data_IF_438480594882
#
_entry.id   IF_438480594882
#
_cell.length_a   1.000
_cell.length_b   1.000
_cell.length_c   1.000
_cell.angle_alpha   90.00
_cell.angle_beta   90.00
_cell.angle_gamma   90.00
#
_symmetry.space_group_name_H-M   'P 1'
#
loop_
_entity.id
_entity.type
_entity.pdbx_description
1 polymer ?
#
# COMPACT_ATOMS: atom_id res chain seq x y z
N UNK A 1 -9.34 20.70 18.23
CA UNK A 1 -7.93 20.62 18.50
C UNK A 1 -7.31 19.65 17.84
N UNK A 2 -6.85 20.61 16.31
CA UNK A 2 -6.37 19.74 14.95
C UNK A 2 -4.91 19.24 15.46
N UNK A 3 -4.70 17.70 15.31
CA UNK A 3 -4.11 17.22 15.88
C UNK A 3 -2.97 17.10 14.12
N UNK A 4 -2.37 17.86 13.83
CA UNK A 4 -1.36 18.05 12.73
C UNK A 4 0.13 16.74 12.64
N UNK A 5 -0.72 15.53 12.13
CA UNK A 5 0.58 14.76 12.12
C UNK A 5 1.37 14.99 10.78
N UNK A 6 2.41 14.86 10.76
CA UNK A 6 3.26 15.09 9.37
C UNK A 6 3.55 14.09 8.77
N UNK A 7 2.75 14.07 7.51
CA UNK A 7 2.86 13.90 6.62
C UNK A 7 4.18 14.46 5.68
N UNK A 8 5.22 13.59 5.45
CA UNK A 8 5.98 14.01 4.82
C UNK A 8 6.62 12.50 4.29
N UNK A 9 6.19 11.77 3.43
CA UNK A 9 6.58 10.97 2.69
C UNK A 9 7.18 11.43 1.71
N UNK A 10 8.76 12.08 1.34
CA UNK A 10 9.75 12.34 0.38
C UNK A 10 10.09 11.31 -0.54
N UNK A 11 10.07 11.64 -2.02
CA UNK A 11 10.72 11.38 -3.12
C UNK A 11 11.84 11.70 -3.79
N UNK A 12 12.78 11.18 -3.32
CA UNK A 12 14.38 11.87 -4.31
C UNK A 12 14.76 11.01 -5.07
N UNK A 13 15.92 11.40 -6.18
CA UNK A 13 16.59 10.04 -7.08
C UNK A 13 17.23 9.28 -6.71
N UNK A 14 17.00 8.07 -7.41
CA UNK A 14 18.14 6.61 -6.93
C UNK A 14 19.38 7.04 -8.01
N UNK A 15 20.44 6.93 -7.55
CA UNK A 15 21.64 6.59 -8.21
C UNK A 15 22.02 5.89 -9.40
N UNK A 16 22.12 6.29 -10.60
CA UNK A 16 22.13 4.84 -11.62
C UNK A 16 23.82 4.38 -11.51
N UNK A 17 23.63 3.15 -10.87
CA UNK A 17 25.10 2.40 -10.70
C UNK A 17 25.40 1.95 -9.22
N UNK A 18 25.09 1.72 -8.20
CA UNK A 18 25.34 0.93 -6.82
C UNK A 18 25.12 -0.36 -6.82
N UNK A 19 26.09 -1.18 -6.77
CA UNK A 19 25.40 -2.96 -6.38
C UNK A 19 24.41 -2.87 -4.96
N UNK A 20 24.01 -2.23 -4.73
CA UNK A 20 23.03 -2.08 -3.35
C UNK A 20 21.51 -2.12 -3.56
N UNK A 21 20.61 -3.14 -3.01
CA UNK A 21 19.69 -3.13 -3.50
C UNK A 21 19.18 -2.23 -3.07
N UNK A 22 17.67 -1.64 -4.63
CA UNK A 22 16.58 -0.66 -4.42
C UNK A 22 16.09 -0.16 -2.93
N UNK A 23 15.36 -0.99 -2.01
CA UNK A 23 15.07 -0.83 -1.38
C UNK A 23 15.98 -0.05 -0.04
N UNK A 24 17.19 -0.53 -0.43
CA UNK A 24 18.17 -0.40 0.82
C UNK A 24 18.96 0.99 0.50
N UNK A 25 18.86 1.28 -0.70
CA UNK A 25 19.76 2.76 -1.24
C UNK A 25 18.22 3.56 -1.16
N UNK A 26 17.14 3.32 -0.85
CA UNK A 26 16.09 4.09 -0.75
C UNK A 26 16.07 4.53 0.91
N UNK A 27 16.41 3.73 1.87
CA UNK A 27 16.16 3.52 3.25
C UNK A 27 18.08 4.32 3.48
N UNK A 28 18.84 4.29 2.71
CA UNK A 28 20.14 5.02 3.16
C UNK A 28 19.55 6.56 2.84
N UNK A 29 18.78 6.88 1.43
CA UNK A 29 18.50 8.06 1.46
C UNK A 29 16.91 9.16 2.26
N UNK A 30 16.23 7.80 2.95
CA UNK A 30 15.35 9.00 3.55
C UNK A 30 15.91 9.18 5.20
N UNK A 31 17.10 7.92 5.30
CA UNK A 31 17.73 8.50 6.82
C UNK A 31 18.79 9.68 6.75
N UNK A 32 19.43 9.78 5.49
CA UNK A 32 19.54 11.02 5.12
C UNK A 32 19.40 12.17 5.18
N UNK A 33 17.99 12.30 4.39
CA UNK A 33 17.27 13.36 4.24
C UNK A 33 16.16 13.85 6.17
N UNK A 34 15.95 12.56 6.60
CA UNK A 34 15.53 12.48 8.05
C UNK A 34 15.89 11.55 8.88
N UNK A 35 16.36 11.42 9.74
CA UNK A 35 17.31 10.17 10.42
C UNK A 35 16.64 10.06 12.03
N UNK A 36 15.27 10.55 12.19
CA UNK A 36 13.91 10.58 12.78
C UNK A 36 12.89 9.64 12.40
N UNK A 37 12.49 8.99 11.43
CA UNK A 37 12.20 8.28 10.42
C UNK A 37 12.61 6.79 10.96
N UNK A 38 11.40 5.63 11.02
CA UNK A 38 11.79 4.38 10.99
C UNK A 38 11.32 4.13 9.90
N UNK A 39 12.54 3.73 9.19
CA UNK A 39 12.36 2.35 7.49
C UNK A 39 12.87 0.95 7.64
N UNK A 40 11.53 0.48 7.37
CA UNK A 40 11.57 -1.16 7.38
C UNK A 40 11.57 -1.80 5.55
N UNK A 41 12.71 -1.86 5.60
CA UNK A 41 13.12 -2.90 4.34
C UNK A 41 12.45 -4.24 4.35
N UNK A 42 11.96 -4.85 3.35
CA UNK A 42 11.54 -5.94 2.67
C UNK A 42 12.38 -6.65 1.50
N UNK A 43 13.34 -7.05 1.75
CA UNK A 43 13.98 -7.82 0.80
C UNK A 43 13.42 -9.05 0.24
N UNK A 44 12.19 -8.76 -0.02
CA UNK A 44 11.08 -10.13 -0.65
C UNK A 44 10.68 -9.57 -1.84
N UNK A 45 10.41 -10.50 -2.67
CA UNK A 45 8.96 -10.04 -3.91
C UNK A 45 7.45 -10.24 -3.24
N UNK A 46 6.60 -9.14 -3.42
CA UNK A 46 6.00 -9.39 -3.12
C UNK A 46 5.25 -10.15 -3.96
N UNK A 47 3.86 -11.24 -3.09
CA UNK A 47 3.33 -12.39 -3.88
C UNK A 47 2.29 -12.60 -3.03
N UNK A 48 1.19 -13.23 -3.12
CA UNK A 48 -0.13 -13.51 -3.00
C UNK A 48 0.25 -14.02 -1.56
N UNK A 49 1.17 -14.95 -1.26
CA UNK A 49 1.23 -15.67 0.47
C UNK A 49 1.78 -14.63 1.35
N UNK A 50 2.47 -13.94 0.99
CA UNK A 50 2.69 -12.18 2.22
C UNK A 50 2.00 -11.58 1.66
N UNK A 51 1.42 -11.14 0.90
CA UNK A 51 1.02 -9.79 0.66
C UNK A 51 0.07 -8.95 2.36
N UNK A 52 -0.90 -10.07 2.38
CA UNK A 52 -2.07 -9.78 3.34
C UNK A 52 -1.16 -9.59 4.73
N UNK A 53 -0.43 -10.32 5.32
CA UNK A 53 0.33 -10.52 6.48
C UNK A 53 1.06 -8.97 5.91
N UNK A 54 1.55 -8.73 5.44
CA UNK A 54 2.44 -7.42 5.16
C UNK A 54 1.77 -6.06 5.58
N UNK A 55 0.71 -6.19 4.83
CA UNK A 55 -0.19 -4.32 4.47
C UNK A 55 -0.85 -4.63 6.16
N UNK A 56 -1.25 -5.52 6.87
CA UNK A 56 -1.98 -5.58 8.19
C UNK A 56 -1.46 -4.48 9.28
N UNK A 57 0.16 -4.50 9.05
CA UNK A 57 1.00 -3.86 9.48
C UNK A 57 1.03 -2.24 9.11
N UNK A 58 0.57 -1.94 8.32
CA UNK A 58 0.57 -0.63 7.57
C UNK A 58 -0.80 0.21 7.64
N UNK A 59 -0.90 1.70 7.91
CA UNK A 59 -2.03 2.15 7.92
C UNK A 59 -2.12 2.88 6.26
N UNK A 60 -1.28 2.68 6.12
CA UNK A 60 -1.99 3.47 4.15
C UNK A 60 -1.12 2.84 3.13
N UNK A 61 -1.12 1.96 1.84
CA UNK A 61 -0.37 1.43 1.09
C UNK A 61 -0.33 2.58 -0.13
N UNK A 62 0.94 2.66 -0.38
CA UNK A 62 1.52 3.28 -1.51
C UNK A 62 2.42 2.61 -2.63
N UNK A 63 1.46 2.40 -3.72
CA UNK A 63 1.72 2.00 -5.15
C UNK A 63 2.16 2.51 -5.92
N UNK A 64 3.60 2.39 -6.42
CA UNK A 64 4.37 2.53 -8.00
C UNK A 64 5.37 1.63 -8.45
N UNK A 65 4.38 0.61 -8.60
CA UNK A 65 4.43 -0.75 -9.49
C UNK A 65 4.39 -0.44 -11.04
N UNK A 66 5.23 -1.02 -11.63
CA UNK A 66 5.59 -0.83 -13.03
C UNK A 66 4.78 -1.97 -13.70
N UNK A 67 4.30 -2.97 -12.95
CA UNK A 67 3.48 -3.88 -13.81
C UNK A 67 2.15 -4.09 -13.27
N UNK A 68 1.03 -4.95 -14.31
CA UNK A 68 -0.27 -4.66 -14.08
C UNK A 68 -0.60 -5.97 -12.89
N UNK A 69 0.12 -7.26 -12.81
CA UNK A 69 0.15 -8.29 -12.16
C UNK A 69 0.30 -7.80 -10.27
N UNK A 70 1.31 -6.87 -10.23
CA UNK A 70 1.78 -6.29 -8.82
C UNK A 70 0.34 -5.29 -8.04
N UNK A 71 0.16 -4.58 -9.13
CA UNK A 71 -0.99 -3.36 -9.37
C UNK A 71 -2.17 -4.42 -8.81
N UNK A 72 -2.63 -5.11 -9.30
CA UNK A 72 -3.79 -5.99 -8.76
C UNK A 72 -3.43 -6.52 -7.64
N UNK A 73 -2.67 -7.47 -7.42
CA UNK A 73 -1.90 -7.84 -6.32
C UNK A 73 -2.10 -6.80 -4.98
N UNK A 74 -1.93 -5.23 -5.21
CA UNK A 74 -1.78 -4.82 -4.33
C UNK A 74 -3.04 -4.57 -3.90
N UNK A 75 -4.11 -4.03 -5.20
CA UNK A 75 -5.18 -3.53 -4.60
C UNK A 75 -5.91 -4.95 -3.91
N UNK A 76 -5.87 -5.89 -4.56
CA UNK A 76 -6.07 -7.25 -3.60
C UNK A 76 -6.55 -7.24 -2.16
N UNK A 77 -4.94 -7.22 -1.44
CA UNK A 77 -4.41 -7.16 -0.80
C UNK A 77 -5.23 -5.56 0.03
N UNK A 78 -4.72 -4.78 -0.51
CA UNK A 78 -5.38 -3.54 0.87
C UNK A 78 -6.81 -3.40 0.69
N UNK A 79 -7.45 -3.81 -0.54
CA UNK A 79 -9.29 -4.63 -0.21
C UNK A 79 -9.22 -5.21 0.85
N UNK A 80 -8.73 -6.40 0.70
CA UNK A 80 -8.95 -7.36 1.88
C UNK A 80 -8.43 -7.12 3.25
N UNK A 81 -7.48 -5.92 3.40
CA UNK A 81 -6.99 -5.50 4.64
C UNK A 81 -7.58 -4.42 5.25
N UNK A 82 -8.29 -3.90 4.16
CA UNK A 82 -9.06 -2.55 4.62
C UNK A 82 -8.32 -1.17 4.47
N UNK A 83 -6.84 -1.67 3.76
CA UNK A 83 -6.15 0.09 3.69
C UNK A 83 -6.34 1.07 2.49
N UNK A 84 -6.28 1.85 2.77
CA UNK A 84 -6.11 2.85 1.40
C UNK A 84 -5.04 2.91 0.84
N UNK A 85 -5.71 3.10 -0.61
CA UNK A 85 -4.58 2.20 -1.29
C UNK A 85 -4.24 4.11 -2.33
N UNK A 86 -2.73 4.35 -2.19
CA UNK A 86 -2.83 5.39 -2.97
C UNK A 86 -1.71 5.03 -4.32
N UNK A 87 -2.12 4.59 -5.71
CA UNK A 87 -1.75 4.64 -6.77
C UNK A 87 -1.18 5.49 -7.92
N UNK A 88 0.02 5.30 -7.90
CA UNK A 88 0.67 6.17 -8.87
C UNK A 88 1.15 5.36 -9.98
N UNK A 89 0.83 6.33 -11.49
CA UNK A 89 1.17 5.34 -12.69
C UNK A 89 2.14 6.56 -13.50
N UNK A 90 3.11 5.80 -14.33
CA UNK A 90 3.36 7.10 -15.64
C UNK A 90 3.48 6.11 -16.77
N UNK A 91 2.82 6.24 -17.74
CA UNK A 91 2.70 6.31 -19.35
C UNK A 91 2.98 7.38 -19.74
N UNK A 92 4.45 6.78 -20.24
CA UNK A 92 5.00 8.34 -21.45
C UNK A 92 5.21 9.21 -20.47
N UNK A 93 4.30 10.38 -21.25
CA UNK A 93 4.36 11.71 -20.71
C UNK A 93 2.85 12.09 -19.91
N UNK A 94 2.05 10.79 -19.70
CA UNK A 94 0.85 11.11 -19.07
C UNK A 94 1.05 10.10 -17.30
N UNK A 95 0.76 10.61 -16.34
CA UNK A 95 1.19 10.50 -15.29
C UNK A 95 -0.40 10.48 -15.11
N UNK A 96 -0.54 9.33 -13.48
CA UNK A 96 -1.54 8.91 -12.92
C UNK A 96 -1.80 8.85 -11.78
N UNK A 97 -2.21 9.76 -10.86
CA UNK A 97 -2.04 9.34 -8.82
C UNK A 97 -3.75 9.27 -8.67
N UNK A 98 -4.27 8.37 -7.88
CA UNK A 98 -5.66 8.47 -6.93
C UNK A 98 -5.29 7.31 -5.95
N UNK A 99 -6.30 7.97 -5.44
CA UNK A 99 -6.77 7.09 -3.99
C UNK A 99 -7.65 6.46 -3.78
N UNK A 100 -7.90 4.67 -3.60
CA UNK A 100 -8.99 4.00 -3.35
C UNK A 100 -8.94 3.54 -2.36
N UNK A 101 -10.07 3.80 -1.38
CA UNK A 101 -10.55 3.40 0.22
C UNK A 101 -11.80 3.16 -0.01
N UNK A 102 -11.69 1.57 -0.18
CA UNK A 102 -12.81 0.87 -0.35
C UNK A 102 -13.72 0.72 0.95
N UNK A 103 -12.88 1.07 2.39
CA UNK A 103 -13.22 0.50 4.17
C UNK A 103 -14.16 2.23 4.14
N UNK A 104 -13.49 2.98 3.24
CA UNK A 104 -14.98 4.18 3.50
C UNK A 104 -15.75 4.47 2.82
N UNK A 105 -15.91 3.21 1.78
CA UNK A 105 -16.97 3.55 0.70
C UNK A 105 -16.49 3.87 -0.45
N UNK A 106 -14.86 4.55 -0.49
CA UNK A 106 -14.52 4.81 -1.97
C UNK A 106 -14.70 3.32 -3.18
N UNK A 107 -14.39 3.93 -3.99
CA UNK A 107 -13.98 2.64 -5.46
C UNK A 107 -12.55 2.05 -5.22
N UNK A 108 -12.86 0.48 -5.37
CA UNK A 108 -11.63 -0.07 -5.87
C UNK A 108 -10.56 0.13 -7.14
N UNK A 109 -9.24 -0.44 -7.04
CA UNK A 109 -8.40 -0.35 -8.00
C UNK A 109 -9.44 -0.63 -9.56
N UNK A 110 -9.38 -1.83 -9.42
CA UNK A 110 -10.33 -2.95 -9.94
C UNK A 110 -12.03 -2.29 -10.45
N UNK A 111 -12.55 -1.48 -9.70
CA UNK A 111 -13.73 -1.04 -9.68
C UNK A 111 -13.97 -0.02 -11.24
N UNK A 112 -12.27 0.68 -11.27
CA UNK A 112 -12.12 1.46 -12.50
C UNK A 112 -11.60 0.66 -13.19
N UNK A 113 -10.57 -0.16 -13.30
CA UNK A 113 -9.71 -0.76 -14.51
C UNK A 113 -10.53 -2.85 -13.79
N UNK A 114 -11.00 -2.62 -14.80
CA UNK A 114 -11.57 -4.04 -14.85
C UNK A 114 -10.59 -5.06 -15.98
N UNK A 115 -10.38 -6.34 -15.63
CA UNK A 115 -9.45 -6.84 -16.63
C UNK A 115 -10.14 -7.46 -17.31
N UNK A 116 -11.61 -7.37 -17.48
CA UNK A 116 -12.46 -7.83 -18.91
C UNK A 116 -13.12 -6.56 -19.63
N UNK A 117 -12.03 -5.38 -19.95
CA UNK A 117 -12.59 -4.36 -20.17
C UNK A 117 -12.28 -4.71 -21.93
N UNK A 118 -11.73 -5.76 -22.16
CA UNK A 118 -12.45 -5.98 -23.75
C UNK A 118 -13.85 -6.86 -24.18
N UNK A 119 -14.85 -5.88 -24.30
CA UNK A 119 -16.31 -6.62 -24.51
C UNK A 119 -17.24 -6.91 -23.75
N UNK A 120 -17.43 -5.90 -22.43
CA UNK A 120 -18.65 -6.26 -22.43
C UNK A 120 -19.16 -4.74 -21.15
N UNK A 121 -20.09 -4.15 -21.92
CA UNK A 121 -20.69 -2.71 -21.69
C UNK A 121 -21.73 -3.22 -20.73
N UNK A 122 -22.06 -3.06 -19.29
CA UNK A 122 -22.76 -2.81 -18.21
C UNK A 122 -23.56 -4.11 -17.49
N UNK A 123 -22.74 -4.40 -16.56
CA UNK A 123 -23.06 -4.80 -15.53
C UNK A 123 -22.21 -4.06 -14.22
N UNK A 124 -22.95 -3.46 -13.42
CA UNK A 124 -22.51 -2.71 -11.77
C UNK A 124 -21.64 -4.11 -11.31
N UNK A 125 -20.36 -4.03 -11.14
CA UNK A 125 -19.88 -5.03 -10.41
C UNK A 125 -20.21 -4.69 -8.74
N UNK A 126 -21.54 -5.61 -8.68
CA UNK A 126 -22.19 -5.95 -7.28
C UNK A 126 -20.83 -7.13 -6.43
N UNK A 127 -19.62 -6.75 -6.79
CA UNK A 127 -18.70 -7.90 -6.27
C UNK A 127 -17.66 -7.23 -5.10
N UNK A 128 -17.73 -6.01 -5.33
CA UNK A 128 -16.58 -5.47 -4.15
C UNK A 128 -17.24 -5.56 -2.59
N UNK A 129 -17.74 -6.37 -2.01
CA UNK A 129 -18.44 -6.59 -0.56
C UNK A 129 -16.95 -6.29 0.60
N UNK A 130 -17.27 -5.77 1.60
CA UNK A 130 -16.54 -5.48 2.64
C UNK A 130 -15.97 -6.65 3.12
N UNK A 131 -14.44 -7.07 2.92
CA UNK A 131 -14.34 -8.26 3.52
C UNK A 131 -14.06 -8.15 5.24
N UNK A 132 -14.02 -9.20 5.60
CA UNK A 132 -14.16 -9.16 7.43
C UNK A 132 -12.17 -9.47 7.71
N UNK A 133 -12.23 -9.05 8.99
CA UNK A 133 -10.66 -8.84 9.43
C UNK A 133 -9.98 -9.76 9.73
N UNK A 134 -8.66 -9.90 9.12
CA UNK A 134 -8.06 -10.64 9.10
C UNK A 134 -6.70 -10.84 10.50
N UNK A 135 -6.30 -11.99 11.39
CA UNK A 135 -5.38 -11.45 12.26
C UNK A 135 -3.80 -11.14 11.91
N UNK A 136 -3.29 -10.39 11.97
CA UNK A 136 -1.73 -10.63 11.36
C UNK A 136 -0.96 -10.32 12.60
N UNK A 137 0.07 -11.17 12.81
CA UNK A 137 1.23 -10.88 13.49
C UNK A 137 2.73 -10.25 13.10
N UNK A 138 2.97 -9.09 13.74
CA UNK A 138 4.15 -8.05 12.63
C UNK A 138 5.39 -8.10 13.36
N UNK A 139 6.00 -9.32 12.53
CA UNK A 139 7.84 -9.43 13.20
C UNK A 139 8.38 -9.42 14.81
N UNK A 140 9.34 -9.49 15.29
CA UNK A 140 9.89 -10.59 16.05
C UNK A 140 9.96 -9.59 17.55
N UNK A 141 9.30 -8.59 17.81
CA UNK A 141 9.42 -7.58 18.84
C UNK A 141 7.88 -7.52 19.38
N UNK A 142 6.93 -8.63 19.61
CA UNK A 142 6.09 -8.54 20.40
C UNK A 142 5.80 -8.70 21.69
N UNK A 143 6.42 -7.24 21.85
CA UNK A 143 6.36 -6.13 23.38
C UNK A 143 5.85 -5.23 23.76
N UNK A 144 3.95 -5.29 23.26
CA UNK A 144 3.49 -5.09 24.85
C UNK A 144 2.12 -5.00 24.73
N UNK A 145 1.51 -5.90 25.36
CA UNK A 145 0.14 -6.41 25.31
C UNK A 145 -0.11 -5.82 26.52
N UNK A 146 -1.25 -4.61 26.48
CA UNK A 146 -1.76 -3.80 27.48
C UNK A 146 -2.31 -2.94 27.00
N UNK A 147 -3.71 -2.44 26.72
CA UNK A 147 -4.94 -2.58 28.04
C UNK A 147 -5.77 -2.56 26.98
N UNK A 148 -7.16 -3.51 27.90
CA UNK A 148 -8.72 -3.40 27.61
C UNK A 148 -9.07 -2.06 28.23
N UNK A 149 -9.44 -1.00 27.93
CA UNK A 149 -10.92 -0.39 28.94
C UNK A 149 -11.08 0.67 27.43
N UNK A 150 -12.50 1.04 26.69
CA UNK A 150 -14.00 0.31 27.79
C UNK A 150 -14.68 2.16 27.37
N UNK A 151 -15.82 1.64 27.04
CA UNK A 151 -16.77 2.79 26.78
C UNK A 151 -16.88 3.93 25.40
N UNK A 152 -17.85 4.05 24.87
CA UNK A 152 -18.57 4.91 23.94
C UNK A 152 -18.03 5.62 22.47
#
# INVERSE_FOLDING_TARGET
>A
MWSTRPISTVRLPIHWGSRTPKAESLRETLLAANPNVRVEVHDERLTRDNALELFECYDIIADGSDNFETRYLINDAAFFTKKPLVSASIFRFQGQLSVFDPASGGPCYRCLYSPAASSIAGTKLSGCRSPGRAPGNCGPDAGHRSDQTGAW
#
